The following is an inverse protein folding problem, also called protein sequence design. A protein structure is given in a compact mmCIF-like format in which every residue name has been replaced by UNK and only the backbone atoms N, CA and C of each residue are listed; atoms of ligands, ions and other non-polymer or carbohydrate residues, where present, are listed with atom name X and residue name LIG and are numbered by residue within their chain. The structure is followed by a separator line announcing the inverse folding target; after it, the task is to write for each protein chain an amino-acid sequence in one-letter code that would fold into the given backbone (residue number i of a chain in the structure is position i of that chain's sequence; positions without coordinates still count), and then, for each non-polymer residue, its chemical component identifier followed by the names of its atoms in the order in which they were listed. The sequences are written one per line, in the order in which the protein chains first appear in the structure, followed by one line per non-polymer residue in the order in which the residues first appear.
data_IF_356443858449
#
_entry.id   IF_356443858449
#
_cell.length_a   1.000
_cell.length_b   1.000
_cell.length_c   1.000
_cell.angle_alpha   90.00
_cell.angle_beta   90.00
_cell.angle_gamma   90.00
#
_symmetry.space_group_name_H-M   'P 1'
#
loop_
_entity.id
_entity.type
_entity.pdbx_description
1 polymer ?
#
# COMPACT_ATOMS: atom_id res chain seq x y z
N UNK A 1 20.49 -10.18 6.51
CA UNK A 1 20.24 -9.97 5.13
C UNK A 1 18.89 -8.57 4.68
N UNK A 2 19.17 -7.97 3.31
CA UNK A 2 18.28 -6.88 3.14
C UNK A 2 17.02 -7.85 2.77
N UNK A 3 16.05 -7.38 3.10
CA UNK A 3 14.68 -7.82 2.68
C UNK A 3 14.80 -7.45 0.89
N UNK A 4 14.22 -8.57 0.13
CA UNK A 4 14.56 -8.56 -1.24
C UNK A 4 13.12 -7.17 -1.88
N UNK A 5 14.02 -6.05 -2.80
CA UNK A 5 13.12 -4.82 -3.35
C UNK A 5 11.87 -5.13 -3.22
N UNK A 6 10.71 -4.32 -2.60
CA UNK A 6 9.45 -4.40 -2.38
C UNK A 6 8.78 -4.78 -3.66
N UNK A 7 9.65 -3.96 -4.46
CA UNK A 7 9.15 -3.30 -6.13
C UNK A 7 9.04 -4.85 -6.92
N UNK A 8 9.88 -5.60 -6.58
CA UNK A 8 9.86 -7.33 -7.46
C UNK A 8 9.18 -8.30 -6.98
N UNK A 9 8.57 -8.69 -5.89
CA UNK A 9 7.38 -9.32 -5.54
C UNK A 9 6.45 -8.45 -5.48
N UNK A 10 6.11 -7.28 -5.60
CA UNK A 10 4.92 -6.92 -6.28
C UNK A 10 4.71 -6.71 -7.88
N UNK A 11 5.70 -6.60 -8.36
CA UNK A 11 5.83 -6.97 -9.90
C UNK A 11 5.57 -8.18 -10.34
N UNK A 12 5.88 -9.35 -9.92
CA UNK A 12 5.79 -10.42 -9.84
C UNK A 12 3.86 -10.77 -9.30
N UNK A 13 3.97 -10.08 -8.29
CA UNK A 13 2.50 -10.67 -7.88
C UNK A 13 1.24 -9.88 -8.93
N UNK A 14 1.90 -8.53 -8.88
CA UNK A 14 1.15 -7.71 -10.18
C UNK A 14 0.61 -8.58 -11.19
N UNK A 15 2.17 -9.27 -12.06
CA UNK A 15 2.18 -9.99 -13.62
C UNK A 15 1.28 -11.30 -13.28
N UNK A 16 1.48 -12.01 -12.42
CA UNK A 16 0.83 -13.10 -12.36
C UNK A 16 -0.42 -12.80 -12.53
N UNK A 17 -1.03 -12.10 -11.53
CA UNK A 17 -2.28 -11.10 -11.37
C UNK A 17 -3.32 -11.02 -12.61
N UNK A 18 -2.22 -10.30 -13.04
CA UNK A 18 -2.30 -9.38 -14.62
C UNK A 18 -2.82 -10.80 -15.73
N UNK A 19 -2.18 -11.92 -15.74
CA UNK A 19 -2.10 -12.80 -16.81
C UNK A 19 -3.17 -13.48 -16.15
N UNK A 20 -3.46 -13.84 -14.87
CA UNK A 20 -4.48 -14.93 -14.58
C UNK A 20 -6.14 -14.32 -14.69
N UNK A 21 -6.18 -12.77 -14.76
CA UNK A 21 -7.24 -11.63 -15.16
C UNK A 21 -7.57 -11.89 -16.38
N UNK A 22 -6.60 -11.76 -17.48
CA UNK A 22 -6.83 -11.74 -18.90
C UNK A 22 -7.18 -13.30 -19.18
N UNK A 23 -6.82 -14.50 -18.32
CA UNK A 23 -7.05 -16.00 -18.77
C UNK A 23 -8.71 -15.62 -18.38
N UNK A 24 -9.44 -15.25 -17.28
CA UNK A 24 -10.28 -15.48 -17.14
C UNK A 24 -11.23 -14.70 -17.67
N UNK A 25 -11.40 -13.46 -18.08
CA UNK A 25 -11.78 -12.54 -19.14
C UNK A 25 -12.22 -13.70 -20.25
N UNK A 26 -10.86 -14.34 -20.59
CA UNK A 26 -11.37 -14.82 -21.83
C UNK A 26 -12.48 -16.44 -21.62
N UNK A 27 -11.79 -16.94 -20.43
CA UNK A 27 -12.98 -17.85 -20.14
C UNK A 27 -14.45 -17.66 -19.96
N UNK A 28 -14.60 -16.40 -19.73
CA UNK A 28 -15.79 -16.01 -19.46
C UNK A 28 -16.18 -15.61 -21.26
N UNK A 29 -15.40 -15.23 -22.24
CA UNK A 29 -15.85 -15.04 -23.30
C UNK A 29 -16.41 -16.44 -24.21
N UNK A 30 -15.93 -17.72 -23.50
CA UNK A 30 -15.85 -18.56 -24.16
C UNK A 30 -14.57 -19.16 -25.32
N UNK A 31 -13.89 -18.19 -25.18
CA UNK A 31 -12.54 -17.73 -26.34
C UNK A 31 -11.67 -18.56 -25.95
N UNK A 32 -10.61 -18.92 -26.63
CA UNK A 32 -9.76 -19.78 -27.01
C UNK A 32 -8.04 -18.94 -25.85
N UNK A 33 -7.77 -19.79 -24.74
CA UNK A 33 -7.11 -19.17 -23.91
C UNK A 33 -5.87 -18.47 -24.22
N UNK A 34 -5.42 -19.00 -25.20
CA UNK A 34 -4.07 -18.54 -25.60
C UNK A 34 -4.38 -18.11 -27.48
N UNK A 35 -5.20 -17.86 -27.76
CA UNK A 35 -5.44 -16.98 -28.70
C UNK A 35 -4.63 -16.38 -29.65
N UNK A 36 -4.18 -15.31 -28.57
CA UNK A 36 -3.28 -14.24 -28.90
C UNK A 36 -2.28 -14.06 -27.67
N UNK A 37 -1.23 -14.93 -27.76
CA UNK A 37 -0.39 -14.88 -26.56
C UNK A 37 0.08 -13.57 -26.11
N UNK A 38 0.31 -12.52 -27.14
CA UNK A 38 1.05 -11.19 -27.20
C UNK A 38 0.06 -10.17 -25.96
N UNK A 39 -1.04 -10.37 -26.04
CA UNK A 39 -2.02 -9.53 -25.47
C UNK A 39 -1.78 -9.97 -23.67
N UNK A 40 -1.88 -11.89 -23.24
CA UNK A 40 -1.35 -11.73 -21.72
C UNK A 40 0.28 -11.13 -21.27
N UNK A 41 1.10 -10.92 -22.16
CA UNK A 41 2.17 -10.23 -22.02
C UNK A 41 2.33 -8.62 -21.88
N UNK A 42 1.34 -7.78 -22.66
CA UNK A 42 1.59 -6.57 -22.81
C UNK A 42 0.41 -6.08 -21.80
N UNK A 43 -1.08 -6.62 -21.81
CA UNK A 43 -1.97 -6.44 -20.55
C UNK A 43 -1.90 -7.39 -19.49
N UNK A 44 -1.41 -8.12 -19.09
CA UNK A 44 -1.43 -9.26 -18.13
C UNK A 44 0.23 -8.92 -17.24
N UNK A 45 1.22 -9.20 -17.75
CA UNK A 45 2.61 -9.35 -17.54
C UNK A 45 3.16 -7.51 -17.06
N UNK A 46 2.71 -6.35 -17.84
CA UNK A 46 3.57 -5.54 -18.48
C UNK A 46 2.56 -4.80 -17.35
N UNK A 47 1.11 -4.63 -17.98
CA UNK A 47 0.14 -4.39 -17.34
C UNK A 47 -0.08 -4.57 -15.69
N UNK A 48 -0.03 -5.41 -15.31
CA UNK A 48 -0.09 -6.05 -14.12
C UNK A 48 1.03 -5.57 -13.21
N UNK A 49 2.01 -5.48 -13.50
CA UNK A 49 3.23 -5.10 -12.70
C UNK A 49 3.44 -3.54 -12.73
N UNK A 50 3.05 -2.47 -13.88
CA UNK A 50 2.75 -1.42 -13.94
C UNK A 50 1.98 -0.97 -12.90
N UNK A 51 0.80 -1.28 -12.98
CA UNK A 51 -0.55 -1.25 -11.71
C UNK A 51 -0.38 -1.66 -10.45
N UNK A 52 0.55 -2.96 -10.03
CA UNK A 52 0.97 -2.96 -8.66
C UNK A 52 2.66 -2.01 -8.19
N UNK A 53 3.00 -1.79 -9.05
CA UNK A 53 3.94 -0.36 -8.65
C UNK A 53 3.29 0.88 -8.29
N UNK A 54 2.38 1.22 -9.30
CA UNK A 54 1.71 2.81 -9.29
C UNK A 54 0.56 2.19 -7.52
N UNK A 55 0.34 1.35 -7.28
CA UNK A 55 -0.93 0.87 -6.18
C UNK A 55 0.63 0.99 -5.11
N UNK A 56 1.10 0.67 -4.97
CA UNK A 56 2.41 0.70 -3.92
C UNK A 56 2.63 2.56 -3.65
N UNK A 57 3.33 3.29 -4.72
CA UNK A 57 3.11 4.32 -4.68
C UNK A 57 1.96 5.28 -4.02
N UNK A 58 1.03 4.93 -3.99
CA UNK A 58 -0.38 5.85 -3.92
C UNK A 58 -0.71 4.86 -2.12
N UNK A 59 -0.66 3.45 -2.04
CA UNK A 59 -0.39 3.35 -0.57
C UNK A 59 0.70 4.11 0.21
N UNK A 60 1.52 4.00 -0.08
CA UNK A 60 2.91 5.02 0.67
C UNK A 60 2.06 6.37 0.44
N UNK A 61 2.15 7.40 -0.18
CA UNK A 61 1.60 8.44 -0.44
C UNK A 61 -0.01 8.88 1.11
N UNK A 62 -0.73 8.02 0.62
CA UNK A 62 -1.87 7.46 1.86
C UNK A 62 -1.50 7.42 2.93
N UNK A 63 -0.65 6.68 3.20
CA UNK A 63 0.43 6.28 4.61
C UNK A 63 1.16 7.64 5.41
N UNK A 64 1.62 8.31 4.03
CA UNK A 64 2.01 9.42 4.91
C UNK A 64 0.92 10.44 5.23
N UNK A 65 0.34 10.60 4.24
CA UNK A 65 -1.01 11.81 4.54
C UNK A 65 -1.57 11.47 5.93
N UNK A 66 -1.79 10.21 6.19
CA UNK A 66 -2.49 9.72 7.20
C UNK A 66 -1.63 9.82 8.73
N UNK A 67 -0.47 9.70 8.37
CA UNK A 67 0.39 9.75 9.40
C UNK A 67 0.44 11.43 10.02
N UNK A 68 0.52 12.23 8.62
CA UNK A 68 0.22 13.35 9.12
C UNK A 68 -0.60 13.74 9.56
N UNK A 69 -1.97 13.70 9.38
CA UNK A 69 -3.38 14.20 9.65
C UNK A 69 -3.61 13.20 10.96
N UNK A 70 -2.84 12.56 11.65
CA UNK A 70 -2.62 12.04 13.00
C UNK A 70 -1.62 12.87 13.84
N UNK A 71 -0.67 13.32 13.44
CA UNK A 71 0.13 13.86 14.03
C UNK A 71 -0.38 15.88 14.60
N UNK A 72 -1.21 16.20 13.36
CA UNK A 72 -1.79 16.93 13.25
C UNK A 72 -2.93 17.24 14.58
N UNK A 73 -4.00 16.13 14.42
CA UNK A 73 -4.87 15.70 15.17
C UNK A 73 -4.29 16.03 17.11
N UNK A 74 -3.19 14.60 17.10
CA UNK A 74 -2.06 14.94 18.04
C UNK A 74 -1.95 15.90 19.18
N UNK A 75 -1.68 17.17 17.76
CA UNK A 75 -1.02 18.15 18.25
C UNK A 75 -2.07 19.22 18.88
N UNK A 76 -3.44 18.91 17.94
CA UNK A 76 -4.45 20.15 18.00
C UNK A 76 -5.16 19.62 19.59
N UNK A 77 -5.03 18.38 20.13
CA UNK A 77 -5.42 18.02 21.06
C UNK A 77 -4.90 17.86 22.13
N UNK A 78 -3.34 17.89 22.57
CA UNK A 78 -2.32 18.22 22.96
C UNK A 78 -2.48 19.20 24.15
N UNK A 79 -2.63 19.22 25.47
CA UNK A 79 -3.60 19.67 26.45
C UNK A 79 -4.70 20.15 27.19
N UNK A 80 -5.88 19.29 26.14
CA UNK A 80 -7.10 19.08 26.29
C UNK A 80 -7.49 17.59 27.03
N UNK A 81 -6.88 16.83 26.63
CA UNK A 81 -7.31 15.43 26.38
C UNK A 81 -6.07 14.59 26.59
N UNK A 82 -4.81 15.13 27.03
CA UNK A 82 -3.59 14.55 27.67
C UNK A 82 -3.84 13.08 28.60
N UNK A 83 -5.09 13.66 29.85
CA UNK A 83 -5.25 12.39 30.36
C UNK A 83 -5.80 11.21 30.05
N UNK A 84 -6.54 11.39 28.92
CA UNK A 84 -7.49 10.12 28.19
C UNK A 84 -5.84 9.48 27.14
N UNK A 85 -4.88 10.47 26.40
CA UNK A 85 -4.38 10.34 25.99
C UNK A 85 -2.89 8.88 26.85
N UNK A 86 -2.87 9.68 28.12
CA UNK A 86 -1.94 8.89 29.00
C UNK A 86 -2.51 7.31 29.45
N UNK A 87 -3.68 7.56 29.43
CA UNK A 87 -4.49 5.91 29.86
C UNK A 87 -4.34 5.31 28.46
N UNK A 88 -4.40 5.73 27.33
CA UNK A 88 -4.43 4.71 26.37
C UNK A 88 -3.49 4.37 25.41
N UNK A 89 -2.24 5.31 25.87
CA UNK A 89 -0.85 5.15 25.03
C UNK A 89 -0.11 4.18 26.21
N UNK A 90 -0.12 4.85 27.44
CA UNK A 90 0.32 4.23 28.47
C UNK A 90 2.23 4.69 28.43
N UNK A 91 3.08 3.34 28.21
CA UNK A 91 4.91 4.16 27.77
C UNK A 91 4.63 4.79 26.74
N UNK A 92 3.69 4.45 25.77
CA UNK A 92 4.04 5.03 24.52
C UNK A 92 4.02 6.42 24.08
N UNK A 93 3.29 7.55 25.59
CA UNK A 93 3.04 8.28 25.52
C UNK A 93 4.12 9.49 25.29
N UNK A 94 5.22 9.12 25.52
CA UNK A 94 6.15 9.95 25.72
C UNK A 94 7.11 9.92 24.08
N UNK A 95 6.69 8.83 23.22
CA UNK A 95 7.26 9.20 22.15
C UNK A 95 6.14 9.60 20.84
N UNK A 96 4.88 9.77 21.31
CA UNK A 96 4.36 10.89 20.60
C UNK A 96 4.24 12.16 20.95
N UNK A 97 4.12 12.25 22.23
CA UNK A 97 4.19 13.60 22.74
C UNK A 97 5.33 13.81 23.48
N UNK A 98 6.84 14.18 23.14
CA UNK A 98 7.58 14.75 23.40
C UNK A 98 7.76 15.76 24.14
N UNK A 99 8.15 15.84 25.60
CA UNK A 99 8.21 16.99 26.52
C UNK A 99 9.35 17.90 25.56
N UNK A 100 8.81 19.61 25.63
CA UNK A 100 9.83 20.69 25.03
C UNK A 100 10.37 20.48 26.27
N UNK A 101 12.18 20.21 25.76
CA UNK A 101 12.90 20.88 26.79
C UNK A 101 13.08 21.91 26.82
N UNK A 102 12.57 23.02 27.88
CA UNK A 102 12.27 24.65 27.90
C UNK A 102 13.36 25.06 27.84
#
# INVERSE_FOLDING_TARGET
GQPPPMGFVASLVGSTYGVGAICFARALGKNRIFERPWEHVIFGVIGGAWFANKLIQWENTVATCLEQAVADKIQRNQGVLDDKYRKVLGSRYAHYFPEKEE
#
